data_IF_460275322461
#
_entry.id   IF_460275322461
#
_cell.length_a   1.000
_cell.length_b   1.000
_cell.length_c   1.000
_cell.angle_alpha   90.00
_cell.angle_beta   90.00
_cell.angle_gamma   90.00
#
_symmetry.space_group_name_H-M   'P 1'
#
loop_
_entity.id
_entity.type
_entity.pdbx_description
1 polymer ?
#
# COMPACT_ATOMS: atom_id res chain seq x y z
N UNK A 1 -20.79 -10.05 21.70
CA UNK A 1 -20.47 -8.94 21.30
C UNK A 1 -18.89 -9.09 20.91
N UNK A 2 -18.22 -8.72 19.30
CA UNK A 2 -16.71 -9.13 19.33
C UNK A 2 -16.14 -7.71 19.68
N UNK A 3 -15.40 -7.34 20.42
CA UNK A 3 -14.28 -6.23 20.90
C UNK A 3 -13.85 -5.76 19.37
N UNK A 4 -13.89 -4.53 18.53
CA UNK A 4 -13.68 -3.93 18.41
C UNK A 4 -12.12 -3.98 17.76
N UNK A 5 -11.66 -5.20 17.01
CA UNK A 5 -10.08 -5.18 16.65
C UNK A 5 -9.48 -3.96 15.66
N UNK A 6 -8.08 -3.64 15.86
CA UNK A 6 -7.24 -3.27 14.99
C UNK A 6 -7.01 -4.02 13.80
N UNK A 7 -6.81 -3.66 12.73
CA UNK A 7 -6.65 -4.18 11.34
C UNK A 7 -5.96 -3.42 10.31
N UNK A 8 -4.58 -4.23 9.99
CA UNK A 8 -4.00 -3.95 9.13
C UNK A 8 -3.96 -5.02 7.68
N UNK A 9 -4.34 -3.88 6.63
CA UNK A 9 -4.51 -4.77 5.30
C UNK A 9 -3.83 -4.48 4.32
N UNK A 10 -2.86 -5.23 3.78
CA UNK A 10 -1.61 -4.61 3.47
C UNK A 10 -1.99 -4.92 1.90
N UNK A 11 -1.30 -4.45 0.63
CA UNK A 11 -1.98 -4.69 -0.94
C UNK A 11 -0.35 -4.08 -1.20
N UNK A 12 -0.21 -4.61 -2.44
CA UNK A 12 0.74 -4.24 -3.67
C UNK A 12 0.17 -3.78 -4.57
N UNK A 13 -0.95 -3.69 -4.70
CA UNK A 13 -1.09 -2.16 -6.24
C UNK A 13 -2.39 -1.35 -5.15
N UNK A 14 -2.61 -0.39 -6.39
CA UNK A 14 -3.85 0.18 -6.43
C UNK A 14 -5.32 0.06 -5.68
N UNK A 15 -6.14 0.74 -5.18
CA UNK A 15 -7.59 -0.15 -4.65
C UNK A 15 -8.40 -0.03 -5.58
N UNK A 16 -8.06 1.24 -6.46
CA UNK A 16 -9.48 1.29 -7.86
C UNK A 16 -8.98 0.06 -8.44
N UNK A 17 -7.98 -1.03 -8.32
CA UNK A 17 -7.55 -1.96 -9.75
C UNK A 17 -7.68 -3.58 -8.69
N UNK A 18 -8.11 -3.10 -7.33
CA UNK A 18 -7.86 -4.02 -6.36
C UNK A 18 -9.41 -4.16 -5.46
N UNK A 19 -10.23 -4.98 -6.29
CA UNK A 19 -11.60 -5.16 -5.51
C UNK A 19 -11.79 -5.87 -4.54
N UNK A 20 -11.08 -6.91 -4.18
CA UNK A 20 -11.13 -7.94 -3.16
C UNK A 20 -10.64 -6.88 -1.92
N UNK A 21 -9.45 -6.13 -1.68
CA UNK A 21 -9.32 -5.51 -0.59
C UNK A 21 -10.57 -4.40 -0.27
N UNK A 22 -11.33 -3.62 -1.55
CA UNK A 22 -11.74 -2.98 -1.04
C UNK A 22 -13.15 -3.47 -0.05
N UNK A 23 -13.81 -4.80 -0.47
CA UNK A 23 -14.93 -5.42 -0.45
C UNK A 23 -14.32 -5.90 1.44
N UNK A 24 -12.84 -6.19 1.32
CA UNK A 24 -13.26 -7.01 3.11
C UNK A 24 -12.55 -5.50 4.04
N UNK A 25 -11.62 -4.50 3.24
CA UNK A 25 -11.43 -3.38 4.20
C UNK A 25 -13.26 -2.90 4.55
N UNK A 26 -13.87 -2.55 3.91
CA UNK A 26 -15.24 -2.12 3.65
C UNK A 26 -16.12 -2.93 4.63
N UNK A 27 -16.25 -4.17 4.60
CA UNK A 27 -17.06 -5.13 5.52
C UNK A 27 -16.75 -5.13 6.96
N UNK A 28 -15.06 -5.10 7.05
CA UNK A 28 -14.61 -5.09 8.45
C UNK A 28 -14.74 -3.53 8.82
N UNK A 29 -14.22 -2.47 8.44
CA UNK A 29 -14.75 -0.83 8.99
C UNK A 29 -16.34 -0.79 9.35
N UNK A 30 -17.15 -1.47 8.09
CA UNK A 30 -18.80 -1.36 8.61
C UNK A 30 -19.05 -2.45 9.98
N UNK A 31 -18.16 -3.35 10.02
CA UNK A 31 -18.41 -4.19 11.32
C UNK A 31 -18.01 -3.87 12.62
N UNK A 32 -17.54 -2.34 12.45
CA UNK A 32 -16.86 -1.72 13.68
C UNK A 32 -15.33 -1.56 14.02
N UNK A 33 -14.59 -2.46 12.97
CA UNK A 33 -13.67 -2.41 13.53
C UNK A 33 -12.71 -1.50 12.79
N UNK A 34 -11.40 -0.85 13.58
CA UNK A 34 -10.81 -0.16 13.41
C UNK A 34 -9.49 -0.63 12.41
N UNK A 35 -10.04 -0.45 10.73
CA UNK A 35 -9.35 -0.84 9.55
C UNK A 35 -7.89 0.11 9.05
N UNK A 36 -6.87 -0.37 9.11
CA UNK A 36 -6.10 0.65 7.81
C UNK A 36 -5.95 -0.10 6.81
N UNK A 37 -6.00 0.50 5.80
CA UNK A 37 -5.44 0.03 4.12
C UNK A 37 -4.27 0.23 3.82
N UNK A 38 -2.92 -0.28 3.93
CA UNK A 38 -1.72 0.40 3.37
C UNK A 38 -1.79 -0.26 2.01
N UNK A 39 -1.67 0.67 0.94
CA UNK A 39 -1.12 0.92 -0.43
C UNK A 39 0.40 1.53 -1.36
N UNK A 40 0.78 0.94 -2.15
CA UNK A 40 1.69 1.53 -2.47
C UNK A 40 1.24 2.35 -3.52
N UNK A 41 1.89 4.03 -3.70
CA UNK A 41 1.74 4.63 -4.55
C UNK A 41 2.78 4.43 -5.89
N UNK A 42 2.53 3.72 -6.79
CA UNK A 42 3.78 3.16 -7.82
C UNK A 42 2.82 3.41 -9.27
N UNK A 43 1.70 4.21 -9.28
CA UNK A 43 0.76 4.15 -10.12
C UNK A 43 0.33 5.91 -10.43
N UNK A 44 0.72 7.04 -10.80
CA UNK A 44 0.47 8.43 -10.47
C UNK A 44 -1.53 8.35 -11.05
N UNK A 45 -1.73 8.05 -11.84
CA UNK A 45 -3.21 8.29 -12.59
C UNK A 45 -4.20 7.55 -11.91
N UNK A 46 -3.52 6.19 -10.96
CA UNK A 46 -4.67 5.51 -9.88
C UNK A 46 -4.84 6.18 -8.84
N UNK A 47 -4.10 7.71 -8.50
CA UNK A 47 -3.89 8.37 -7.20
C UNK A 47 -5.73 8.90 -7.28
N UNK A 48 -5.95 9.57 -7.99
CA UNK A 48 -7.02 10.79 -8.28
C UNK A 48 -8.15 9.84 -7.41
N UNK A 49 -8.18 8.51 -8.49
CA UNK A 49 -9.54 7.97 -8.39
C UNK A 49 -9.22 7.44 -7.00
N UNK A 50 -8.31 6.12 -6.37
CA UNK A 50 -8.01 5.82 -5.31
C UNK A 50 -8.23 7.15 -3.68
N UNK A 51 -7.84 8.45 -4.03
CA UNK A 51 -8.23 9.48 -3.15
C UNK A 51 -9.77 9.54 -3.11
N UNK A 52 -10.61 9.68 -4.49
CA UNK A 52 -11.64 10.03 -4.33
C UNK A 52 -12.79 8.33 -3.51
N UNK A 53 -12.00 6.87 -4.21
CA UNK A 53 -12.82 5.74 -3.97
C UNK A 53 -12.72 6.00 -2.10
N UNK A 54 -11.63 6.62 -1.25
CA UNK A 54 -11.48 6.38 0.16
C UNK A 54 -12.11 7.31 0.82
N UNK A 55 -12.27 8.89 -0.01
CA UNK A 55 -13.00 9.83 1.13
C UNK A 55 -14.38 9.25 2.02
N UNK A 56 -15.40 8.33 1.50
CA UNK A 56 -16.39 7.76 1.77
C UNK A 56 -16.16 6.64 2.65
N UNK A 57 -14.84 6.03 2.70
CA UNK A 57 -14.34 4.38 3.31
C UNK A 57 -14.70 4.24 4.36
N UNK A 58 -15.13 3.32 4.83
CA UNK A 58 -15.20 2.95 6.53
C UNK A 58 -13.78 2.65 6.81
N UNK A 59 -12.72 2.74 5.82
CA UNK A 59 -11.57 2.91 7.19
C UNK A 59 -10.39 3.53 6.34
N UNK A 60 -9.06 3.52 6.90
CA UNK A 60 -8.49 4.56 6.72
C UNK A 60 -7.75 3.96 5.89
N UNK A 61 -6.87 4.62 4.30
CA UNK A 61 -5.75 4.53 4.01
C UNK A 61 -4.76 5.16 4.13
N UNK A 62 -3.64 4.59 4.32
CA UNK A 62 -1.85 5.03 4.29
C UNK A 62 -1.44 4.70 2.63
N UNK A 63 -0.42 5.26 2.51
CA UNK A 63 -0.03 5.51 1.44
C UNK A 63 1.58 5.45 1.57
N UNK A 64 2.49 4.31 0.78
CA UNK A 64 4.18 4.56 0.62
C UNK A 64 4.08 4.98 -0.80
N UNK A 65 4.86 5.95 -0.97
CA UNK A 65 5.39 6.64 -1.65
C UNK A 65 6.67 5.45 -2.31
N UNK A 66 6.12 4.91 -3.94
CA UNK A 66 7.51 4.30 -4.36
C UNK A 66 7.91 4.74 -5.81
N UNK A 67 6.79 5.82 -6.17
CA UNK A 67 7.01 7.18 -7.25
C UNK A 67 7.73 8.74 -6.39
N UNK A 68 8.28 9.29 -7.16
CA UNK A 68 8.10 10.39 -6.62
C UNK A 68 7.45 11.32 -7.25
N UNK A 69 7.46 12.41 -5.80
CA UNK A 69 5.76 13.49 -6.35
C UNK A 69 4.62 13.61 -5.56
N UNK A 70 4.63 13.05 -4.17
CA UNK A 70 3.17 13.18 -3.56
C UNK A 70 4.08 13.32 -2.16
N UNK A 71 4.76 14.63 -2.23
CA UNK A 71 5.13 14.85 -0.48
C UNK A 71 6.50 13.93 -0.19
N UNK A 72 6.91 12.77 -0.68
CA UNK A 72 7.87 11.86 -0.53
C UNK A 72 9.38 12.22 -0.83
N UNK A 73 10.24 12.53 -0.03
CA UNK A 73 11.72 13.33 -0.71
C UNK A 73 11.97 12.33 -2.03
N UNK A 74 12.24 13.09 -2.64
CA UNK A 74 12.91 12.36 -3.80
C UNK A 74 14.18 11.66 -3.45
N UNK A 75 15.20 12.10 -2.34
CA UNK A 75 16.23 11.32 -2.04
C UNK A 75 15.69 9.92 -1.50
N UNK A 76 14.70 10.14 -0.74
CA UNK A 76 14.15 8.82 0.02
C UNK A 76 13.50 7.95 -1.29
N UNK A 77 12.80 8.13 -1.96
CA UNK A 77 12.53 7.42 -2.98
C UNK A 77 13.88 6.64 -3.57
N UNK A 78 14.51 7.39 -4.12
CA UNK A 78 15.36 7.03 -4.79
C UNK A 78 16.46 6.02 -3.93
N UNK A 79 16.91 6.11 -2.69
CA UNK A 79 17.17 5.37 -1.64
C UNK A 79 16.97 4.14 -1.62
N UNK A 80 15.20 4.06 -1.43
CA UNK A 80 14.68 3.10 -1.59
C UNK A 80 14.67 2.15 -2.81
N UNK A 81 14.61 2.39 -4.01
CA UNK A 81 14.95 2.14 -5.69
C UNK A 81 16.44 1.73 -5.43
N UNK A 82 17.27 2.37 -5.25
CA UNK A 82 18.77 2.07 -5.53
C UNK A 82 18.71 0.80 -4.48
N UNK A 83 18.54 0.70 -2.80
CA UNK A 83 18.64 -0.61 -2.00
C UNK A 83 17.55 -1.87 -2.87
N UNK A 84 16.86 -1.57 -2.99
CA UNK A 84 16.16 -2.91 -3.79
C UNK A 84 16.67 -3.20 -5.12
N UNK A 85 17.57 -2.71 -5.73
CA UNK A 85 18.50 -2.75 -7.19
C UNK A 85 19.70 -3.50 -6.35
N UNK A 86 20.25 -3.11 -5.70
CA UNK A 86 21.69 -3.37 -4.84
C UNK A 86 21.17 -4.82 -4.09
N UNK A 87 20.08 -5.02 -3.68
CA UNK A 87 19.60 -6.35 -3.19
C UNK A 87 18.79 -7.19 -4.04
N UNK A 88 18.65 -6.86 -5.84
CA UNK A 88 18.63 -8.15 -6.39
C UNK A 88 19.70 -8.08 -7.60
N UNK A 89 20.67 -7.36 -7.30
CA UNK A 89 22.08 -7.50 -7.94
C UNK A 89 22.63 -8.29 -7.11
N UNK A 90 22.93 -8.59 -6.13
CA UNK A 90 23.60 -8.98 -4.87
C UNK A 90 23.11 -10.42 -4.59
N UNK A 91 21.22 -10.82 -4.47
CA UNK A 91 21.27 -12.11 -4.95
C UNK A 91 21.47 -12.50 -5.94
N UNK A 92 21.12 -11.96 -7.60
CA UNK A 92 21.50 -12.50 -8.41
C UNK A 92 22.97 -12.78 -8.47
N UNK A 93 24.31 -12.31 -7.80
CA UNK A 93 25.72 -12.65 -7.82
C UNK A 93 26.05 -13.30 -6.79
N UNK A 94 25.19 -13.98 -5.51
CA UNK A 94 25.09 -14.88 -4.34
C UNK A 94 24.72 -15.76 -4.69
N UNK A 95 23.54 -16.37 -5.78
CA UNK A 95 23.20 -17.29 -5.58
C UNK A 95 22.35 -17.55 -4.71
N UNK A 96 21.91 -16.62 -3.94
CA UNK A 96 20.81 -17.10 -2.68
C UNK A 96 19.39 -17.61 -3.24
N UNK A 97 18.88 -18.75 -2.64
CA UNK A 97 17.27 -18.85 -2.96
C UNK A 97 16.34 -17.64 -2.33
N UNK A 98 15.43 -17.00 -3.41
CA UNK A 98 14.49 -16.36 -2.72
C UNK A 98 13.81 -17.26 -2.39
N UNK A 99 13.85 -16.12 -0.76
CA UNK A 99 12.92 -16.32 0.34
C UNK A 99 11.28 -15.80 -0.16
#
# INVERSE_FOLDING_TARGET
MNRPARILVVTNGPLARNPRVWKEASALGAAGHEVTVLTPRNHAPSEPLDAALCAAAPFRRVTVDLIPGFGSSPRRVFWRLLRHRLAREAMRRLRLPSL
#
